data_IF_720230705777
#
_entry.id   IF_720230705777
#
_cell.length_a   1.000
_cell.length_b   1.000
_cell.length_c   1.000
_cell.angle_alpha   90.00
_cell.angle_beta   90.00
_cell.angle_gamma   90.00
#
_symmetry.space_group_name_H-M   'P 1'
#
loop_
_entity.id
_entity.type
_entity.pdbx_description
1 polymer ?
#
# COMPACT_ATOMS: atom_id res chain seq x y z
N UNK A 1 9.18 3.72 35.37
CA UNK A 1 9.00 3.05 34.61
C UNK A 1 10.09 3.42 33.49
N UNK A 2 10.26 2.66 33.30
CA UNK A 2 12.26 2.70 31.93
C UNK A 2 11.70 2.96 30.92
N UNK A 3 12.48 3.94 30.41
CA UNK A 3 12.70 4.89 28.89
C UNK A 3 12.31 3.72 28.47
N UNK A 4 11.87 3.54 27.17
CA UNK A 4 11.72 2.61 26.37
C UNK A 4 12.87 2.87 25.14
N UNK A 5 13.48 1.67 24.81
CA UNK A 5 14.83 1.71 23.48
C UNK A 5 13.89 1.32 21.94
N UNK A 6 14.21 2.33 21.46
CA UNK A 6 13.60 2.49 19.64
C UNK A 6 14.57 2.61 18.96
N UNK A 7 14.47 1.15 18.37
CA UNK A 7 15.23 1.61 17.52
C UNK A 7 15.59 1.56 16.30
N UNK A 8 15.70 2.62 15.50
CA UNK A 8 15.53 2.82 13.75
C UNK A 8 16.04 2.21 13.00
N UNK A 9 15.69 1.36 12.10
CA UNK A 9 16.34 0.50 11.18
C UNK A 9 17.08 1.62 10.12
N UNK A 10 18.27 1.30 9.51
CA UNK A 10 19.34 2.46 8.59
C UNK A 10 18.41 2.85 7.55
N UNK A 11 17.57 1.83 7.31
CA UNK A 11 17.06 2.61 5.70
C UNK A 11 15.89 3.13 5.86
N UNK A 12 15.43 3.63 7.48
CA UNK A 12 14.22 4.27 7.00
C UNK A 12 14.24 5.77 8.27
N UNK A 13 15.89 5.77 8.41
CA UNK A 13 16.41 7.04 9.06
C UNK A 13 15.52 8.11 8.98
N UNK A 14 15.75 8.14 6.90
CA UNK A 14 15.20 9.62 6.50
C UNK A 14 13.53 9.94 6.60
N UNK A 15 13.62 11.47 7.44
CA UNK A 15 11.94 11.78 7.57
C UNK A 15 11.34 11.31 9.00
N UNK A 16 11.84 10.43 9.37
CA UNK A 16 11.36 9.70 10.55
C UNK A 16 12.19 9.56 11.54
N UNK A 17 13.16 10.24 11.53
CA UNK A 17 14.53 10.09 12.65
C UNK A 17 13.74 11.20 13.59
N UNK A 18 13.73 12.31 13.05
CA UNK A 18 13.72 13.57 13.33
C UNK A 18 11.94 13.87 14.37
N UNK A 19 11.16 13.08 13.36
CA UNK A 19 10.39 13.28 14.15
C UNK A 19 9.74 12.26 15.41
N UNK A 20 11.02 11.09 15.66
CA UNK A 20 10.94 10.45 17.00
C UNK A 20 11.94 11.06 18.00
N UNK A 21 12.96 11.76 17.81
CA UNK A 21 13.73 12.43 18.48
C UNK A 21 12.64 13.53 19.02
N UNK A 22 11.50 13.95 18.54
CA UNK A 22 10.54 14.88 19.10
C UNK A 22 9.40 14.22 20.40
N UNK A 23 9.55 13.24 20.15
CA UNK A 23 8.74 11.99 20.92
C UNK A 23 8.95 12.69 22.59
N UNK A 24 10.14 12.61 22.94
CA UNK A 24 10.94 13.12 23.75
C UNK A 24 10.96 11.85 25.38
N UNK A 25 9.96 11.15 25.26
CA UNK A 25 9.73 9.57 26.05
C UNK A 25 10.62 8.40 25.58
N UNK A 26 11.52 8.29 24.79
CA UNK A 26 12.22 7.54 24.25
C UNK A 26 13.99 7.60 24.05
N UNK A 27 14.57 6.32 24.38
CA UNK A 27 15.69 6.23 23.95
C UNK A 27 16.01 5.90 22.81
N UNK A 28 16.12 6.79 21.39
CA UNK A 28 15.93 6.40 20.17
C UNK A 28 17.68 6.22 19.89
N UNK A 29 17.65 5.28 19.00
CA UNK A 29 18.93 4.24 18.63
C UNK A 29 18.97 4.12 17.15
N UNK A 30 19.65 4.76 16.21
CA UNK A 30 19.94 4.70 14.95
C UNK A 30 21.45 4.24 14.27
N UNK A 31 21.48 2.48 14.16
CA UNK A 31 22.51 2.14 13.94
C UNK A 31 22.29 2.42 12.45
N UNK A 32 23.87 2.85 12.24
CA UNK A 32 24.45 3.09 10.82
C UNK A 32 24.29 2.08 9.80
N UNK A 33 24.19 1.13 9.63
CA UNK A 33 24.12 -0.60 9.11
C UNK A 33 23.18 -1.31 9.69
N UNK A 34 22.81 -2.51 8.87
CA UNK A 34 21.87 -3.35 9.20
C UNK A 34 22.64 -4.45 9.92
N UNK A 35 23.91 -4.42 9.64
CA UNK A 35 24.85 -5.57 11.02
C UNK A 35 24.54 -4.73 11.88
N UNK A 36 24.58 -3.68 12.45
CA UNK A 36 23.95 -3.17 13.90
C UNK A 36 23.23 -3.09 14.77
N UNK A 37 21.96 -3.45 13.74
CA UNK A 37 20.33 -3.37 14.33
C UNK A 37 20.53 -4.46 15.55
N UNK A 38 21.10 -5.71 15.31
CA UNK A 38 20.76 -6.77 16.48
C UNK A 38 21.49 -6.35 17.92
N UNK A 39 22.49 -5.95 17.51
CA UNK A 39 23.41 -5.10 18.93
C UNK A 39 23.28 -4.04 19.58
N UNK A 40 21.69 -3.46 18.72
CA UNK A 40 21.75 -2.58 19.76
C UNK A 40 19.54 -2.93 19.89
N UNK A 41 19.65 -4.37 19.58
CA UNK A 41 18.26 -4.31 20.22
C UNK A 41 18.99 -5.30 21.67
N UNK A 42 18.71 -4.26 22.28
CA UNK A 42 18.98 -4.97 24.17
C UNK A 42 17.24 -4.62 24.63
N UNK A 43 17.26 -5.13 26.37
CA UNK A 43 15.84 -5.47 26.88
C UNK A 43 15.16 -4.49 27.06
N UNK A 44 14.18 -5.38 26.87
CA UNK A 44 12.51 -4.05 26.29
C UNK A 44 12.54 -3.04 25.37
N UNK A 45 13.63 -3.55 24.31
CA UNK A 45 13.82 -3.04 22.89
C UNK A 45 12.49 -3.26 22.02
N UNK A 46 12.26 -1.86 21.39
CA UNK A 46 11.30 -1.85 20.36
C UNK A 46 12.27 -1.65 18.59
N UNK A 47 11.67 -2.13 17.79
CA UNK A 47 12.47 -2.32 16.37
C UNK A 47 11.58 -1.81 15.12
N UNK A 48 12.01 -0.82 14.77
CA UNK A 48 10.72 0.38 13.65
C UNK A 48 11.44 -0.16 12.37
N UNK A 49 10.75 -1.04 11.49
CA UNK A 49 11.47 -1.38 10.34
C UNK A 49 10.90 -2.03 8.86
N UNK A 50 11.09 -1.26 8.10
CA UNK A 50 10.08 -2.66 6.86
C UNK A 50 11.02 -3.75 6.51
N UNK A 51 12.24 -4.16 6.73
CA UNK A 51 12.83 -5.27 6.29
C UNK A 51 12.77 -6.01 7.58
N UNK A 52 13.02 -6.98 7.12
CA UNK A 52 13.15 -8.28 8.06
C UNK A 52 14.24 -8.96 8.01
N UNK A 53 15.27 -9.26 9.18
CA UNK A 53 16.21 -10.70 9.16
C UNK A 53 16.20 -11.19 10.63
N UNK A 54 16.30 -12.58 10.54
CA UNK A 54 16.12 -13.48 11.33
C UNK A 54 17.15 -12.85 12.53
N UNK A 55 18.30 -12.46 12.15
CA UNK A 55 19.09 -12.01 13.14
C UNK A 55 18.64 -10.86 14.22
N UNK A 56 17.37 -10.30 13.97
CA UNK A 56 16.89 -9.51 14.90
C UNK A 56 15.99 -10.12 15.73
N UNK A 57 15.42 -11.42 15.60
CA UNK A 57 15.01 -12.54 16.86
C UNK A 57 16.42 -12.43 18.23
N UNK A 58 16.94 -11.35 18.44
CA UNK A 58 17.26 -10.93 19.70
C UNK A 58 16.54 -11.37 20.97
N UNK A 59 16.87 -11.82 22.07
CA UNK A 59 15.99 -11.84 23.43
C UNK A 59 15.62 -10.42 23.91
N UNK A 60 16.13 -9.44 23.59
CA UNK A 60 15.92 -8.01 24.13
C UNK A 60 14.60 -7.25 23.54
N UNK A 61 13.95 -8.11 22.23
CA UNK A 61 12.89 -7.34 21.32
C UNK A 61 12.29 -7.92 22.25
N UNK A 62 11.15 -7.16 22.41
CA UNK A 62 9.59 -7.01 22.45
C UNK A 62 8.86 -6.56 21.80
N UNK A 63 8.84 -5.59 20.49
CA UNK A 63 7.88 -5.02 19.92
C UNK A 63 8.25 -4.52 18.59
N UNK A 64 8.11 -5.20 17.39
CA UNK A 64 8.30 -4.65 16.24
C UNK A 64 7.01 -3.94 15.30
N UNK A 65 7.69 -2.72 15.39
CA UNK A 65 6.68 -1.60 14.61
C UNK A 65 7.31 -1.64 13.07
N UNK A 66 6.36 -2.05 12.38
CA UNK A 66 6.43 -2.06 10.77
C UNK A 66 6.38 -0.97 10.24
N UNK A 67 7.63 -0.47 9.45
CA UNK A 67 7.52 0.81 9.02
C UNK A 67 6.14 1.13 7.84
N UNK A 68 5.32 -0.10 7.14
CA UNK A 68 4.82 -0.26 6.47
C UNK A 68 3.00 -0.57 6.89
N UNK A 69 1.91 -0.40 6.17
CA UNK A 69 0.64 -1.35 6.66
C UNK A 69 0.89 -2.61 6.00
N UNK A 70 1.56 -3.05 4.90
CA UNK A 70 1.55 -4.75 4.40
C UNK A 70 2.54 -5.18 6.07
N UNK A 71 2.62 -6.49 5.96
CA UNK A 71 3.31 -7.11 7.06
C UNK A 71 3.88 -8.99 6.92
N UNK A 72 3.68 -9.33 5.38
CA UNK A 72 3.68 -10.15 4.86
C UNK A 72 5.14 -10.97 4.81
N UNK A 73 6.26 -9.75 5.19
CA UNK A 73 7.51 -9.46 5.10
C UNK A 73 8.13 -11.03 6.87
N UNK A 74 7.05 -10.42 7.93
CA UNK A 74 8.09 -10.50 9.02
C UNK A 74 7.28 -12.13 9.07
N UNK A 75 8.14 -12.82 10.13
CA UNK A 75 7.98 -14.35 11.15
C UNK A 75 6.78 -14.15 11.55
N UNK A 76 5.35 -14.25 11.33
CA UNK A 76 4.68 -13.82 12.23
C UNK A 76 4.64 -14.79 13.77
N UNK A 77 4.39 -16.01 13.55
CA UNK A 77 4.46 -17.44 13.93
C UNK A 77 5.69 -17.48 14.77
N UNK A 78 6.90 -17.44 14.47
CA UNK A 78 8.25 -17.13 15.47
C UNK A 78 7.92 -15.59 16.36
N UNK A 79 7.42 -14.60 16.01
CA UNK A 79 7.10 -13.61 16.83
C UNK A 79 6.42 -13.69 18.28
N UNK A 80 5.00 -14.11 17.67
CA UNK A 80 4.08 -15.03 18.28
C UNK A 80 4.58 -15.75 19.40
N UNK A 81 5.25 -16.73 19.02
CA UNK A 81 6.03 -18.18 19.77
C UNK A 81 6.90 -17.38 21.19
N UNK A 82 7.65 -16.52 20.95
CA UNK A 82 8.26 -15.34 21.31
C UNK A 82 7.76 -14.78 22.10
N UNK A 83 6.33 -14.30 21.95
CA UNK A 83 6.12 -12.87 22.74
C UNK A 83 5.99 -11.57 22.12
N UNK A 84 6.87 -11.46 21.47
CA UNK A 84 6.89 -10.07 20.62
C UNK A 84 5.71 -9.85 19.53
N UNK A 85 5.31 -8.87 19.96
CA UNK A 85 4.47 -7.82 19.92
C UNK A 85 4.59 -7.20 17.95
N UNK A 86 3.81 -7.67 16.96
CA UNK A 86 4.50 -6.69 15.76
C UNK A 86 2.43 -6.13 15.38
N UNK A 87 3.04 -4.71 15.37
CA UNK A 87 2.39 -3.93 14.85
C UNK A 87 2.38 -2.85 13.10
N UNK A 88 1.25 -2.66 12.55
CA UNK A 88 1.36 -1.59 11.54
C UNK A 88 1.29 -0.83 11.30
N UNK A 89 2.09 -0.28 10.03
CA UNK A 89 1.51 1.35 10.23
C UNK A 89 0.36 1.40 9.20
N UNK A 90 -0.85 0.56 9.91
CA UNK A 90 -2.27 1.08 8.68
C UNK A 90 -2.39 2.49 9.33
N UNK A 91 -3.01 2.87 8.09
CA UNK A 91 -3.59 4.43 8.46
C UNK A 91 -2.26 5.19 8.23
N UNK A 92 -1.14 5.33 8.72
CA UNK A 92 -0.21 5.99 8.04
C UNK A 92 0.05 6.48 6.34
N UNK A 93 -0.33 5.53 5.55
CA UNK A 93 -0.13 5.23 4.40
C UNK A 93 -1.48 6.13 3.68
N UNK A 94 -2.13 6.46 4.73
CA UNK A 94 -3.69 7.02 3.35
C UNK A 94 -3.43 7.92 2.19
N UNK A 95 -2.01 8.34 2.30
CA UNK A 95 -2.29 9.49 1.22
C UNK A 95 -1.85 8.58 -0.65
N UNK A 96 -1.05 6.95 -0.62
CA UNK A 96 -1.47 6.46 -1.54
C UNK A 96 -2.71 5.77 -2.08
N UNK A 97 -3.76 6.69 -1.46
CA UNK A 97 -5.36 7.06 -2.10
C UNK A 97 -4.61 7.93 -3.36
N UNK A 98 -4.29 9.46 -2.57
CA UNK A 98 -4.01 10.63 -3.54
C UNK A 98 -3.20 9.91 -4.98
N UNK A 99 -2.07 8.97 -4.71
CA UNK A 99 -1.30 8.68 -5.84
C UNK A 99 -2.12 7.51 -6.77
N UNK A 100 -3.20 6.88 -5.78
CA UNK A 100 -3.54 6.29 -6.92
C UNK A 100 -4.57 6.41 -8.08
N UNK A 101 -5.07 7.73 -7.64
CA UNK A 101 -6.29 8.93 -8.13
C UNK A 101 -5.18 9.31 -9.49
N UNK A 102 -4.18 9.77 -8.51
CA UNK A 102 -3.09 10.23 -9.68
C UNK A 102 -2.89 9.65 -11.00
N UNK A 103 -2.16 8.32 -10.46
CA UNK A 103 -2.43 7.24 -11.79
C UNK A 103 -3.10 7.08 -12.52
N UNK A 104 -4.93 6.72 -12.22
CA UNK A 104 -5.98 7.09 -12.64
C UNK A 104 -5.85 8.11 -13.60
N UNK A 105 -5.78 9.94 -12.93
CA UNK A 105 -6.17 10.37 -14.31
C UNK A 105 -4.63 10.80 -15.16
N UNK A 106 -3.67 10.32 -14.96
CA UNK A 106 -3.31 10.27 -15.70
C UNK A 106 -3.06 9.28 -16.82
N UNK A 107 -3.69 8.64 -16.90
CA UNK A 107 -4.34 7.63 -18.07
C UNK A 107 -5.63 8.08 -18.45
N UNK A 108 -7.11 8.57 -17.53
CA UNK A 108 -8.61 8.48 -18.20
C UNK A 108 -7.90 10.04 -18.96
N UNK A 109 -6.80 10.57 -18.29
CA UNK A 109 -6.95 11.88 -19.29
C UNK A 109 -5.94 12.49 -20.13
N UNK A 110 -4.87 10.91 -20.50
CA UNK A 110 -3.83 10.97 -21.34
C UNK A 110 -2.76 12.13 -21.05
N UNK A 111 -2.64 12.16 -19.54
CA UNK A 111 -1.53 13.20 -19.19
C UNK A 111 -0.19 12.54 -19.46
N UNK A 112 -0.45 11.29 -19.67
CA UNK A 112 0.89 9.66 -19.62
C UNK A 112 1.60 10.29 -21.74
N UNK A 113 0.45 10.07 -22.00
CA UNK A 113 0.93 10.09 -23.31
C UNK A 113 1.49 11.79 -23.53
N UNK A 114 0.71 12.93 -23.11
CA UNK A 114 1.27 13.85 -23.17
C UNK A 114 2.82 14.43 -22.74
N UNK A 115 2.94 13.77 -21.58
CA UNK A 115 4.45 13.86 -21.13
C UNK A 115 5.12 12.95 -22.07
N UNK A 116 5.22 12.36 -23.05
CA UNK A 116 5.99 11.45 -23.65
C UNK A 116 6.09 12.32 -24.91
N UNK A 117 4.92 13.14 -25.74
CA UNK A 117 5.23 13.76 -26.46
C UNK A 117 5.65 15.40 -26.22
N UNK A 118 6.25 16.17 -24.74
CA UNK A 118 6.96 16.76 -24.35
C UNK A 118 8.71 17.09 -24.82
N UNK A 119 9.34 15.90 -25.08
CA UNK A 119 10.23 15.58 -25.12
C UNK A 119 10.85 16.07 -27.12
N UNK A 120 9.54 15.47 -28.01
CA UNK A 120 9.58 15.83 -29.04
C UNK A 120 9.10 16.55 -29.31
N UNK A 121 8.54 17.78 -28.75
CA UNK A 121 8.64 19.00 -28.90
C UNK A 121 6.67 18.70 -30.06
N UNK A 122 6.23 18.09 -29.40
CA UNK A 122 4.91 17.51 -30.28
C UNK A 122 3.47 18.00 -29.40
N UNK A 123 2.55 19.01 -30.25
CA UNK A 123 1.25 19.33 -29.79
C UNK A 123 0.78 18.88 -30.27
N UNK A 124 0.02 17.35 -29.41
CA UNK A 124 -1.16 16.61 -30.22
C UNK A 124 -2.34 16.67 -29.58
N UNK A 125 -3.51 16.95 -30.01
CA UNK A 125 -4.57 17.07 -29.22
C UNK A 125 -4.95 15.48 -29.34
N UNK A 126 -5.68 15.19 -27.96
CA UNK A 126 -5.93 13.63 -27.34
C UNK A 126 -7.48 14.71 -27.06
N UNK A 127 -8.41 13.39 -27.26
CA UNK A 127 -9.84 13.22 -26.81
C UNK A 127 -9.84 12.30 -26.06
N UNK A 128 -9.66 12.41 -24.39
CA UNK A 128 -9.74 11.73 -23.59
C UNK A 128 -10.91 11.83 -22.22
N UNK A 129 -11.14 10.26 -22.36
CA UNK A 129 -12.46 10.36 -22.10
C UNK A 129 -12.57 10.42 -20.09
N UNK A 130 -14.20 10.88 -19.95
CA UNK A 130 -13.73 11.16 -18.14
C UNK A 130 -14.51 10.34 -17.24
N UNK A 131 -14.40 10.44 -16.31
CA UNK A 131 -14.24 9.53 -15.13
C UNK A 131 -15.78 10.00 -14.78
N UNK A 132 -16.40 10.92 -14.42
CA UNK A 132 -17.87 11.32 -14.56
C UNK A 132 -18.76 10.19 -14.98
N UNK A 133 -19.93 9.91 -14.25
CA UNK A 133 -20.88 8.48 -14.54
C UNK A 133 -20.59 7.23 -14.79
N UNK A 134 -19.21 6.86 -14.25
CA UNK A 134 -18.62 5.62 -14.36
C UNK A 134 -18.85 5.04 -12.98
N UNK A 135 -18.70 3.59 -12.93
CA UNK A 135 -18.64 3.08 -11.90
C UNK A 135 -16.85 2.30 -11.45
N UNK A 136 -17.00 2.49 -10.24
CA UNK A 136 -15.32 2.12 -9.77
C UNK A 136 -15.37 1.28 -8.80
N UNK A 137 -14.82 0.13 -9.04
CA UNK A 137 -14.43 -0.94 -7.89
C UNK A 137 -13.15 -0.92 -7.18
N UNK A 138 -13.64 -0.62 -5.73
CA UNK A 138 -12.51 -0.73 -4.88
C UNK A 138 -12.19 -1.82 -4.08
N UNK A 139 -11.19 -2.55 -4.80
CA UNK A 139 -11.22 -3.79 -3.84
C UNK A 139 -10.24 -3.54 -2.96
N UNK A 140 -10.58 -3.98 -1.49
CA UNK A 140 -9.94 -4.10 -0.25
C UNK A 140 -9.98 -2.49 0.54
N UNK A 141 -11.33 -2.40 1.45
CA UNK A 141 -11.91 -1.38 2.21
C UNK A 141 -10.89 -1.14 3.76
N UNK A 142 -9.46 -1.54 3.75
CA UNK A 142 -8.68 -0.89 4.66
C UNK A 142 -8.52 0.47 4.57
N UNK A 143 -7.52 1.13 5.22
CA UNK A 143 -7.26 2.25 5.40
C UNK A 143 -7.38 3.03 4.21
N UNK A 144 -6.45 2.22 3.16
CA UNK A 144 -6.32 2.87 2.00
C UNK A 144 -7.70 2.94 0.77
N UNK A 145 -8.82 2.09 1.08
CA UNK A 145 -9.73 2.04 -0.06
C UNK A 145 -10.55 2.64 0.76
N UNK A 146 -10.83 3.03 2.33
CA UNK A 146 -11.79 3.75 2.74
C UNK A 146 -11.27 5.38 2.36
N UNK A 147 -9.40 5.67 2.36
CA UNK A 147 -9.46 7.18 1.84
C UNK A 147 -9.87 7.05 0.59
N UNK A 148 -9.92 5.99 -0.43
CA UNK A 148 -10.24 6.18 -2.12
C UNK A 148 -11.67 6.72 -2.15
N UNK A 149 -12.20 6.20 -1.18
CA UNK A 149 -13.91 6.39 -1.05
C UNK A 149 -14.45 7.54 -0.51
N UNK A 150 -13.66 7.87 0.25
CA UNK A 150 -13.61 9.71 0.88
C UNK A 150 -13.22 10.36 -0.35
N UNK A 151 -12.18 10.47 -0.87
CA UNK A 151 -11.55 11.14 -1.90
C UNK A 151 -12.69 11.60 -2.90
N UNK A 152 -13.37 10.48 -3.47
CA UNK A 152 -14.42 10.15 -4.26
C UNK A 152 -15.55 10.87 -3.79
N UNK A 153 -15.94 11.10 -2.51
CA UNK A 153 -17.07 11.99 -2.21
C UNK A 153 -16.90 13.53 -2.84
N UNK A 154 -18.24 13.46 -3.92
CA UNK A 154 -18.90 14.58 -4.84
C UNK A 154 -18.61 14.50 -5.53
N UNK A 155 -17.66 13.56 -6.42
CA UNK A 155 -16.74 12.84 -8.15
C UNK A 155 -18.69 11.98 -8.56
N UNK A 156 -18.96 12.63 -9.43
CA UNK A 156 -20.24 12.21 -10.02
C UNK A 156 -19.92 10.40 -10.39
N UNK A 157 -19.69 9.70 -9.97
CA UNK A 157 -19.03 8.40 -9.77
C UNK A 157 -20.27 7.35 -8.94
N UNK A 158 -20.55 6.36 -9.20
CA UNK A 158 -20.93 5.06 -8.92
C UNK A 158 -20.10 4.31 -8.03
N UNK A 159 -19.65 3.88 -6.82
CA UNK A 159 -18.59 3.01 -5.96
C UNK A 159 -19.06 1.80 -5.59
N UNK A 160 -18.23 0.82 -5.95
CA UNK A 160 -18.36 -0.52 -5.11
C UNK A 160 -16.97 -0.53 -4.42
N UNK A 161 -17.70 -1.46 -3.29
CA UNK A 161 -16.26 -1.63 -2.27
C UNK A 161 -16.09 -3.11 -2.23
N UNK A 162 -15.26 -3.85 -2.02
CA UNK A 162 -15.04 -5.20 -2.25
C UNK A 162 -14.19 -5.51 -0.92
N UNK A 163 -14.56 -6.21 0.24
CA UNK A 163 -14.20 -6.64 0.76
C UNK A 163 -13.81 -8.00 1.92
N UNK A 164 -12.85 -8.93 2.42
CA UNK A 164 -13.49 -10.05 3.23
C UNK A 164 -14.72 -10.36 3.77
N UNK A 165 -14.60 -9.26 4.35
CA UNK A 165 -16.07 -9.02 5.47
C UNK A 165 -16.96 -8.06 5.47
N UNK A 166 -17.80 -7.70 4.63
CA UNK A 166 -18.46 -7.28 3.97
C UNK A 166 -19.71 -6.57 5.04
N UNK A 167 -20.10 -7.60 6.12
CA UNK A 167 -20.82 -7.24 7.67
C UNK A 167 -20.45 -6.55 8.70
N UNK A 168 -18.82 -6.33 8.49
CA UNK A 168 -18.16 -5.38 9.50
C UNK A 168 -17.81 -4.24 8.95
N UNK A 169 -17.96 -3.76 7.72
CA UNK A 169 -17.74 -2.33 7.48
C UNK A 169 -18.48 -1.55 7.63
N UNK A 170 -17.75 -0.78 8.22
CA UNK A 170 -18.24 0.46 9.01
C UNK A 170 -18.26 2.12 8.15
N UNK A 171 -17.76 1.74 6.96
CA UNK A 171 -17.22 2.90 6.15
C UNK A 171 -17.94 3.49 5.48
N UNK A 172 -17.96 4.52 4.74
CA UNK A 172 -19.03 5.51 3.65
C UNK A 172 -19.58 4.86 2.31
N UNK A 173 -19.26 3.18 2.40
CA UNK A 173 -19.64 3.49 0.82
C UNK A 173 -21.17 1.98 1.63
N UNK A 174 -22.16 2.61 0.62
CA UNK A 174 -23.19 1.67 0.96
C UNK A 174 -23.47 -0.03 -0.28
N UNK A 175 -22.78 0.06 -0.54
CA UNK A 175 -22.57 -1.08 -1.63
C UNK A 175 -21.26 -1.48 -1.76
N UNK A 176 -21.15 -2.27 -0.84
CA UNK A 176 -20.40 -3.48 -0.31
C UNK A 176 -20.44 -5.09 -0.19
N UNK A 177 -19.61 -5.65 -1.46
CA UNK A 177 -19.62 -6.98 -1.45
C UNK A 177 -18.08 -7.76 -1.13
N UNK A 178 -19.01 -9.52 -0.95
CA UNK A 178 -17.66 -10.15 -0.52
C UNK A 178 -16.72 -10.27 -1.84
N UNK A 179 -14.81 -10.84 -1.31
CA UNK A 179 -14.05 -11.02 -2.25
C UNK A 179 -14.73 -11.79 -3.34
N UNK A 180 -15.46 -12.85 -2.68
CA UNK A 180 -15.69 -13.87 -4.11
C UNK A 180 -16.53 -13.35 -5.15
N UNK A 181 -16.90 -11.96 -4.75
CA UNK A 181 -17.82 -10.89 -5.71
C UNK A 181 -17.44 -10.14 -6.53
N UNK A 182 -15.33 -10.00 -6.56
CA UNK A 182 -15.28 -9.47 -7.25
C UNK A 182 -15.19 -9.34 -8.80
N UNK A 183 -14.86 -10.55 -9.57
CA UNK A 183 -15.40 -10.72 -11.49
C UNK A 183 -16.80 -9.91 -11.21
N UNK A 184 -18.05 -10.09 -10.41
CA UNK A 184 -18.96 -9.56 -10.61
C UNK A 184 -19.39 -8.13 -10.71
N UNK A 185 -18.57 -7.53 -9.41
CA UNK A 185 -18.51 -6.47 -9.19
C UNK A 185 -17.37 -5.23 -10.51
N UNK A 186 -16.63 -5.82 -11.03
CA UNK A 186 -15.80 -5.80 -11.97
C UNK A 186 -16.66 -6.20 -13.46
N UNK A 187 -17.58 -6.43 -13.87
CA UNK A 187 -18.83 -6.38 -14.80
C UNK A 187 -19.69 -5.44 -14.62
N UNK A 188 -19.71 -4.60 -13.75
CA UNK A 188 -20.64 -3.40 -13.32
C UNK A 188 -19.71 -2.60 -13.56
N UNK A 189 -18.63 -2.18 -13.77
CA UNK A 189 -17.73 -1.18 -13.39
C UNK A 189 -16.97 -0.80 -14.56
N UNK A 190 -15.92 -0.05 -15.08
CA UNK A 190 -14.99 0.34 -16.04
C UNK A 190 -13.79 0.80 -15.36
N UNK A 191 -13.16 0.70 -13.84
CA UNK A 191 -12.01 1.16 -13.48
C UNK A 191 -12.03 0.14 -12.04
N UNK A 192 -11.49 -0.35 -11.64
CA UNK A 192 -10.61 -0.94 -11.02
C UNK A 192 -9.93 -0.60 -9.67
N UNK A 193 -9.80 -0.02 -8.28
CA UNK A 193 -8.43 0.57 -7.69
C UNK A 193 -7.89 -0.94 -6.71
N UNK A 194 -6.97 -1.70 -6.59
CA UNK A 194 -6.73 -2.33 -6.15
C UNK A 194 -5.39 -1.78 -4.58
N UNK A 195 -6.49 -2.16 -3.80
CA UNK A 195 -6.07 -2.15 -2.58
C UNK A 195 -5.73 -3.10 -1.43
N UNK A 196 -5.77 -4.23 -1.71
CA UNK A 196 -6.23 -5.47 -0.84
C UNK A 196 -4.82 -5.24 -0.28
N UNK A 197 -4.47 -5.94 1.08
CA UNK A 197 -3.27 -6.73 1.49
C UNK A 197 -2.96 -7.95 1.13
N UNK A 198 -1.47 -8.42 0.55
CA UNK A 198 -1.24 -9.90 0.08
C UNK A 198 -1.29 -10.95 1.16
N UNK A 199 -2.27 -11.79 0.74
CA UNK A 199 -2.19 -13.21 1.74
C UNK A 199 -2.38 -14.14 0.87
N UNK A 200 -2.60 -15.29 0.64
CA UNK A 200 -2.68 -16.47 0.34
C UNK A 200 -4.25 -16.25 -0.42
N UNK A 201 -5.16 -15.71 0.00
CA UNK A 201 -6.25 -15.77 -0.64
C UNK A 201 -6.54 -14.66 -1.53
N UNK A 202 -5.64 -13.48 -1.24
CA UNK A 202 -5.50 -12.42 -2.26
C UNK A 202 -4.86 -12.11 -3.23
N UNK A 203 -3.52 -13.37 -3.11
CA UNK A 203 -2.85 -13.61 -4.22
C UNK A 203 -3.33 -13.94 -5.76
N UNK A 204 -3.00 -13.38 -6.40
CA UNK A 204 -3.54 -13.51 -8.10
C UNK A 204 -5.40 -13.24 -8.19
N UNK A 205 -5.68 -12.91 -6.99
CA UNK A 205 -7.14 -12.36 -7.23
C UNK A 205 -7.76 -11.83 -8.14
N UNK A 206 -6.63 -11.16 -8.47
CA UNK A 206 -7.27 -10.26 -9.74
C UNK A 206 -6.83 -10.86 -11.22
N UNK A 207 -7.49 -12.13 -11.18
CA UNK A 207 -6.83 -12.89 -12.46
C UNK A 207 -7.36 -12.50 -13.85
N UNK A 208 -7.47 -13.27 -15.02
CA UNK A 208 -7.60 -12.58 -16.23
C UNK A 208 -8.95 -12.67 -16.35
N UNK A 209 -10.28 -13.22 -15.80
CA UNK A 209 -11.37 -13.42 -15.76
C UNK A 209 -11.83 -12.20 -15.12
N UNK A 210 -11.06 -11.68 -13.95
CA UNK A 210 -11.77 -10.14 -13.14
C UNK A 210 -11.36 -9.66 -14.59
N UNK A 211 -10.29 -9.43 -14.76
CA UNK A 211 -9.86 -8.18 -15.84
C UNK A 211 -10.78 -8.41 -17.14
N UNK A 212 -11.09 -9.12 -17.37
CA UNK A 212 -11.89 -9.95 -19.12
C UNK A 212 -13.60 -9.19 -18.65
N UNK A 213 -13.88 -9.52 -17.17
CA UNK A 213 -15.01 -8.79 -16.65
C UNK A 213 -15.28 -7.60 -16.54
N UNK A 214 -14.03 -7.13 -16.27
CA UNK A 214 -13.89 -5.16 -16.14
C UNK A 214 -14.08 -4.67 -17.52
N UNK A 215 -13.74 -5.58 -19.08
CA UNK A 215 -13.97 -4.71 -20.33
C UNK A 215 -12.73 -4.03 -20.57
N UNK A 216 -13.34 -2.93 -21.60
CA UNK A 216 -12.20 -2.17 -21.43
C UNK A 216 -12.38 -0.84 -20.56
N UNK A 217 -11.75 -1.15 -19.80
CA UNK A 217 -11.61 -0.38 -18.29
C UNK A 217 -9.85 0.21 -18.12
N UNK A 218 -10.05 0.28 -16.68
CA UNK A 218 -8.23 0.99 -16.33
C UNK A 218 -8.35 -0.05 -14.90
N UNK A 219 -7.33 0.13 -14.83
CA UNK A 219 -6.61 -0.65 -13.14
C UNK A 219 -5.85 -0.07 -12.57
N UNK A 220 -5.55 0.37 -11.54
CA UNK A 220 -4.80 0.91 -10.62
C UNK A 220 -4.01 0.09 -9.27
N UNK A 221 -3.34 -0.63 -9.21
CA UNK A 221 -2.61 -1.00 -7.99
C UNK A 221 -1.47 -0.15 -7.44
N UNK A 222 -2.21 0.20 -5.97
CA UNK A 222 -1.05 0.85 -5.07
C UNK A 222 -0.84 -0.23 -3.63
N UNK A 223 -0.79 -1.41 -3.98
CA UNK A 223 -0.72 -2.17 -2.73
C UNK A 223 0.17 -2.94 -3.05
N UNK A 224 -0.14 -3.78 -3.28
CA UNK A 224 1.23 -5.42 -3.77
C UNK A 224 1.23 -5.86 -5.26
N UNK A 225 2.05 -5.75 -6.24
CA UNK A 225 1.77 -6.64 -7.34
C UNK A 225 1.48 -7.82 -7.11
N UNK A 226 1.77 -8.56 -6.38
CA UNK A 226 1.21 -10.53 -6.67
C UNK A 226 -0.04 -10.26 -6.17
N UNK A 227 -1.03 -9.30 -6.00
CA UNK A 227 -2.14 -9.26 -6.38
C UNK A 227 -3.17 -9.74 -7.29
N UNK A 228 -2.52 -9.26 -8.26
CA UNK A 228 -2.95 -8.86 -9.93
C UNK A 228 -1.84 -10.13 -10.25
N UNK A 229 -2.67 -10.65 -10.87
CA UNK A 229 -1.97 -11.60 -12.43
C UNK A 229 -1.72 -10.87 -12.97
N UNK A 230 0.37 -10.23 -13.39
CA UNK A 230 0.82 -9.73 -14.02
C UNK A 230 0.91 -10.29 -15.51
N UNK A 231 0.95 -11.19 -15.75
CA UNK A 231 0.78 -11.82 -17.09
C UNK A 231 -0.03 -11.71 -17.80
N UNK A 232 -1.73 -11.99 -17.05
CA UNK A 232 -3.20 -11.80 -17.70
C UNK A 232 -2.86 -10.32 -17.67
N UNK A 233 -2.47 -9.37 -16.51
CA UNK A 233 -2.45 -8.14 -17.10
C UNK A 233 -1.89 -7.41 -18.44
N UNK A 234 -0.82 -8.00 -18.44
CA UNK A 234 -0.03 -7.50 -19.82
C UNK A 234 -0.67 -8.00 -21.19
N UNK A 235 -1.03 -9.39 -21.31
CA UNK A 235 -1.36 -9.53 -22.70
C UNK A 235 -2.95 -9.00 -22.57
N UNK A 236 -3.81 -8.39 -21.86
CA UNK A 236 -5.16 -7.47 -21.95
C UNK A 236 -4.93 -6.35 -22.39
N UNK A 237 -3.70 -5.70 -21.30
CA UNK A 237 -3.28 -4.35 -22.02
C UNK A 237 -2.23 -4.46 -23.18
N UNK A 238 -1.61 -5.29 -23.94
CA UNK A 238 -1.33 -5.44 -25.13
C UNK A 238 -2.31 -5.66 -26.55
N UNK A 239 -3.25 -6.27 -26.06
CA UNK A 239 -4.37 -6.35 -27.05
C UNK A 239 -5.56 -6.09 -26.84
N UNK A 240 -5.29 -4.69 -26.19
CA UNK A 240 -6.23 -3.28 -25.68
C UNK A 240 -7.52 -3.50 -25.76
N UNK A 241 -8.03 -4.88 -25.04
CA UNK A 241 -8.74 -5.10 -24.04
C UNK A 241 -9.39 -4.76 -22.88
N UNK A 242 -7.90 -4.47 -22.40
CA UNK A 242 -7.60 -2.74 -20.90
C UNK A 242 -7.82 -1.84 -21.91
N UNK A 243 -7.61 -0.46 -21.52
CA UNK A 243 -7.45 0.61 -21.65
C UNK A 243 -6.16 1.17 -21.28
N UNK A 244 -6.06 0.74 -19.77
CA UNK A 244 -4.75 1.48 -19.13
C UNK A 244 -4.54 1.01 -17.83
N UNK A 245 -3.28 0.96 -17.77
CA UNK A 245 -2.92 0.63 -15.81
C UNK A 245 -1.72 1.39 -15.42
N UNK A 246 -2.02 1.58 -13.97
CA UNK A 246 -1.34 2.89 -13.44
C UNK A 246 -1.20 1.90 -12.26
N UNK A 247 0.55 1.48 -12.27
CA UNK A 247 1.08 0.42 -11.69
C UNK A 247 2.01 1.35 -10.06
N UNK A 248 1.93 1.11 -9.31
CA UNK A 248 2.71 1.84 -8.07
C UNK A 248 3.68 0.37 -7.52
N UNK A 249 3.07 -0.63 -7.97
CA UNK A 249 3.70 -2.29 -7.47
C UNK A 249 3.75 -3.58 -8.50
N UNK A 250 4.71 -4.22 -8.73
CA UNK A 250 5.05 -5.19 -9.54
C UNK A 250 4.82 -6.29 -8.75
N UNK A 251 5.11 -7.27 -9.72
CA UNK A 251 5.72 -8.85 -8.94
C UNK A 251 6.86 -8.78 -8.67
N UNK A 252 7.16 -8.55 -9.40
CA UNK A 252 8.75 -8.38 -9.26
C UNK A 252 9.47 -6.98 -8.95
N UNK A 253 9.81 -6.49 -7.57
CA UNK A 253 10.73 -5.43 -7.42
C UNK A 253 11.99 -5.18 -6.71
N UNK A 254 13.04 -4.78 -7.46
CA UNK A 254 12.83 -3.68 -8.72
C UNK A 254 12.53 -4.63 -10.12
N UNK A 255 11.21 -3.59 -10.74
CA UNK A 255 10.84 -4.60 -11.51
C UNK A 255 11.93 -4.16 -12.84
N UNK A 256 12.48 -6.14 -13.54
CA UNK A 256 13.27 -5.99 -14.33
C UNK A 256 13.15 -5.24 -15.26
N UNK A 257 14.68 -4.71 -16.43
CA UNK A 257 14.77 -4.15 -17.03
C UNK A 257 14.37 -4.73 -18.26
N UNK A 258 14.26 -5.91 -18.40
CA UNK A 258 13.53 -6.73 -19.86
C UNK A 258 11.43 -7.08 -19.50
N UNK A 259 11.47 -6.32 -18.57
CA UNK A 259 9.88 -6.51 -18.40
C UNK A 259 8.88 -5.99 -19.63
N UNK A 260 8.55 -6.59 -20.16
CA UNK A 260 7.55 -6.02 -20.85
C UNK A 260 6.45 -4.87 -20.57
N UNK A 261 6.01 -4.72 -19.22
CA UNK A 261 5.50 -3.34 -18.42
C UNK A 261 5.94 -1.83 -19.06
N UNK A 262 7.39 -2.31 -19.11
CA UNK A 262 7.93 -1.00 -19.66
C UNK A 262 7.61 -0.62 -21.21
N UNK A 263 7.15 -1.39 -22.22
CA UNK A 263 6.89 -1.18 -23.58
C UNK A 263 5.42 -0.93 -23.59
N UNK A 264 4.37 -1.02 -22.96
CA UNK A 264 3.50 -0.51 -22.82
C UNK A 264 2.49 1.15 -23.23
N UNK A 265 2.33 1.38 -23.99
CA UNK A 265 2.33 2.87 -24.01
C UNK A 265 1.01 3.13 -23.03
N UNK A 266 -0.05 2.21 -22.95
CA UNK A 266 -1.12 2.36 -21.68
C UNK A 266 -1.27 2.04 -20.01
N UNK A 267 0.27 2.04 -19.89
CA UNK A 267 1.04 1.92 -18.69
C UNK A 267 1.73 2.92 -18.02
N UNK A 268 1.52 3.22 -16.86
CA UNK A 268 2.32 4.18 -16.38
C UNK A 268 2.43 3.57 -14.31
N UNK A 269 4.18 3.54 -14.20
CA UNK A 269 4.52 2.96 -13.75
C UNK A 269 5.36 3.78 -12.60
N UNK A 270 5.06 3.37 -11.42
CA UNK A 270 5.82 4.38 -10.22
C UNK A 270 6.47 3.32 -9.42
N UNK A 271 7.71 3.40 -8.81
CA UNK A 271 8.91 2.55 -7.97
C UNK A 271 8.51 2.77 -6.68
N UNK A 272 7.14 1.68 -6.23
CA UNK A 272 6.89 1.64 -4.53
C UNK A 272 7.07 2.81 -4.29
N UNK A 273 6.09 4.11 -4.19
CA UNK A 273 6.52 5.07 -3.87
C UNK A 273 5.00 6.08 -3.30
N UNK A 274 4.17 5.69 -3.50
CA UNK A 274 2.69 5.53 -3.11
C UNK A 274 3.04 6.21 -1.96
N UNK A 275 3.05 5.91 -0.75
CA UNK A 275 3.42 6.06 0.24
C UNK A 275 4.26 7.33 1.33
N UNK A 276 5.39 7.19 0.07
CA UNK A 276 6.20 8.39 0.70
C UNK A 276 6.02 9.56 0.37
N UNK A 277 5.79 10.19 1.22
CA UNK A 277 5.57 11.41 1.58
C UNK A 277 6.43 12.48 2.92
N UNK A 278 7.25 13.60 3.00
CA UNK A 278 7.58 14.52 4.08
C UNK A 278 7.03 14.19 5.23
N UNK A 279 5.26 13.45 5.50
CA UNK A 279 4.51 14.15 6.56
C UNK A 279 4.64 12.03 6.89
N UNK A 280 4.99 11.54 5.96
CA UNK A 280 5.06 9.96 6.54
C UNK A 280 5.61 10.16 8.04
N UNK A 281 6.77 10.67 8.39
CA UNK A 281 7.51 10.79 9.29
C UNK A 281 6.68 10.87 10.59
N UNK A 282 5.97 12.17 10.48
CA UNK A 282 5.03 12.96 11.09
C UNK A 282 3.91 11.73 11.78
N UNK A 283 3.48 11.03 11.12
CA UNK A 283 2.10 10.09 10.81
C UNK A 283 2.89 9.00 11.64
N UNK A 284 3.94 8.46 11.36
CA UNK A 284 4.16 6.94 12.01
C UNK A 284 4.91 7.76 13.17
N UNK A 285 5.75 8.56 13.94
CA UNK A 285 5.57 9.15 14.91
C UNK A 285 4.62 8.98 15.71
N UNK A 286 3.35 9.87 15.29
CA UNK A 286 2.05 10.04 16.19
C UNK A 286 1.49 8.50 16.03
N UNK A 287 1.94 7.86 15.48
CA UNK A 287 1.01 6.26 15.60
C UNK A 287 2.33 5.27 16.72
N UNK A 288 3.48 5.44 16.79
CA UNK A 288 4.26 4.81 17.64
C UNK A 288 4.48 5.49 18.97
N UNK A 289 3.92 6.65 19.07
CA UNK A 289 3.99 7.54 20.18
C UNK A 289 2.17 6.80 21.57
N UNK A 290 1.44 7.06 20.50
CA UNK A 290 0.34 5.70 21.13
C UNK A 290 0.87 4.46 21.75
N UNK A 291 1.40 3.43 20.69
CA UNK A 291 1.56 2.23 20.93
C UNK A 291 2.85 2.27 21.80
N UNK A 292 3.42 2.99 22.12
CA UNK A 292 4.64 3.13 23.41
C UNK A 292 3.89 3.28 24.51
N UNK A 293 2.55 3.76 25.08
CA UNK A 293 1.81 4.04 26.01
C UNK A 293 1.39 2.68 25.85
N UNK A 294 0.46 2.15 24.56
CA UNK A 294 -0.08 0.54 24.79
C UNK A 294 1.43 -0.61 25.10
N UNK A 295 2.48 -0.35 24.58
CA UNK A 295 3.33 -0.95 25.39
C UNK A 295 3.97 -0.79 27.23
N UNK A 296 3.38 0.09 27.02
CA UNK A 296 3.26 0.56 29.12
C UNK A 296 2.27 0.12 29.77
N UNK A 297 1.42 -0.74 28.89
CA UNK A 297 -0.12 -1.02 29.46
C UNK A 297 -1.39 0.02 29.55
N UNK A 298 -1.03 1.25 29.27
CA UNK A 298 -1.81 2.20 29.22
C UNK A 298 -2.68 2.40 28.30
N UNK A 299 -2.59 2.01 27.35
CA UNK A 299 -4.15 2.03 25.64
C UNK A 299 -3.85 1.21 25.56
N UNK A 300 -5.13 0.28 24.63
CA UNK A 300 -5.15 -0.79 23.67
C UNK A 300 -3.87 -0.18 22.83
N UNK A 301 -3.59 -1.15 21.58
CA UNK A 301 -2.58 -1.69 20.54
C UNK A 301 -3.47 -1.22 19.71
N UNK A 302 -3.02 -0.02 18.68
CA UNK A 302 -3.26 0.16 17.15
C UNK A 302 -2.83 -0.54 16.38
N UNK A 303 -3.51 -1.36 15.69
CA UNK A 303 -3.10 -2.05 14.21
C UNK A 303 -2.09 -3.13 14.77
N UNK A 304 -2.41 -3.65 15.77
CA UNK A 304 -1.77 -5.20 15.89
C UNK A 304 -1.77 -6.75 15.44
N UNK A 305 -0.90 -7.40 15.33
CA UNK A 305 -0.75 -8.58 14.14
C UNK A 305 -0.78 -9.54 14.70
N UNK A 306 -0.32 -9.65 16.02
CA UNK A 306 0.28 -10.78 17.11
C UNK A 306 0.54 -9.90 17.93
#
# INVERSE_FOLDING_TARGET
MTTPTVVLHPQHQSGVREALEELGDIRLVCPSTDAEVPGALREDSVLVTYIWNDAYLQPGLRWLQSHSAGYNQYPIEALRERGIVLTSASGVHIVCAEHAIGLLLALTRDIHQSIRDMPERKWNLHVAPEIGGRTIVIAGLGAIGEALAKRFAGWDVRLIGVTRNPAAYTGVLTDVRPLAGLERACAEASILMVALPLALETRHIVTGRVLDALGAGWVTNVSRGPVIDEAALIERLRDGRLLGAGLDVTEQEPLPADSRLWDLPNVVITPHMAGLTPRCGERLASLLSHNLRAFQGLEPWKNRIC
#
